data_IF_524981820645
#
_entry.id   IF_524981820645
#
_cell.length_a   1.000
_cell.length_b   1.000
_cell.length_c   1.000
_cell.angle_alpha   90.00
_cell.angle_beta   90.00
_cell.angle_gamma   90.00
#
_symmetry.space_group_name_H-M   'P 1'
#
loop_
_entity.id
_entity.type
_entity.pdbx_description
1 polymer ?
#
# COMPACT_ATOMS: atom_id res chain seq x y z
N UNK A 1 5.13 -0.73 -0.89
CA UNK A 1 3.85 -1.16 -0.61
C UNK A 1 3.47 -1.50 -2.44
N UNK A 2 3.05 -2.70 -2.81
CA UNK A 2 2.29 -2.55 -4.08
C UNK A 2 0.92 -2.53 -4.08
N UNK A 3 -0.10 -1.56 -5.07
CA UNK A 3 -1.61 -2.22 -4.88
C UNK A 3 -1.89 -3.02 -5.17
N UNK A 4 -1.46 -3.85 -5.83
CA UNK A 4 -1.37 -5.88 -5.72
C UNK A 4 -1.42 -6.39 -4.60
N UNK A 5 -1.09 -5.60 -3.60
CA UNK A 5 -1.01 -5.99 -2.27
C UNK A 5 -2.50 -5.94 -0.99
N UNK A 6 -2.94 -4.85 -1.84
CA UNK A 6 -4.52 -4.87 -1.76
C UNK A 6 -5.76 -5.33 -2.03
N UNK A 7 -5.43 -6.98 -1.71
CA UNK A 7 -6.56 -7.51 -2.21
C UNK A 7 -7.77 -7.61 -1.75
N UNK A 8 -8.30 -6.68 -1.03
CA UNK A 8 -9.31 -6.51 0.02
C UNK A 8 -10.58 -5.62 -0.55
N UNK A 9 -10.03 -4.89 -1.41
CA UNK A 9 -10.94 -3.79 -1.85
C UNK A 9 -10.36 -3.43 -3.66
N UNK A 10 -11.03 -2.58 -4.15
CA UNK A 10 -10.81 -2.04 -5.07
C UNK A 10 -10.33 -0.55 -5.34
N UNK A 11 -9.20 -0.16 -5.17
CA UNK A 11 -8.13 1.19 -4.56
C UNK A 11 -7.94 1.94 -5.83
N UNK A 12 -8.95 3.40 -5.35
CA UNK A 12 -8.80 4.52 -6.35
C UNK A 12 -7.38 5.29 -5.86
N UNK A 13 -6.49 5.79 -6.70
CA UNK A 13 -5.68 6.61 -6.51
C UNK A 13 -6.26 8.56 -6.80
N UNK A 14 -5.92 9.34 -5.65
CA UNK A 14 -5.93 10.77 -5.49
C UNK A 14 -4.72 11.15 -5.45
N UNK A 15 -4.66 11.82 -6.47
CA UNK A 15 -2.96 13.00 -6.38
C UNK A 15 -2.94 13.78 -5.56
N UNK A 16 -4.13 14.96 -5.54
CA UNK A 16 -4.36 15.84 -4.55
C UNK A 16 -3.96 15.56 -3.08
N UNK A 17 -4.34 14.07 -2.73
CA UNK A 17 -3.92 14.05 -1.53
C UNK A 17 -3.18 13.09 -1.26
N UNK A 18 -2.64 12.64 -2.24
CA UNK A 18 -1.63 11.55 -2.01
C UNK A 18 -2.03 10.15 -1.22
N UNK A 19 -3.54 9.84 -1.77
CA UNK A 19 -4.12 8.90 -1.07
C UNK A 19 -4.76 7.87 -1.72
N UNK A 20 -4.36 6.16 -1.18
CA UNK A 20 -5.33 5.44 -2.12
C UNK A 20 -7.01 5.25 -0.88
N UNK A 21 -7.89 4.99 -1.72
CA UNK A 21 -9.01 5.10 -1.17
C UNK A 21 -9.79 3.65 -1.77
N UNK A 22 -10.35 2.69 -0.65
CA UNK A 22 -11.36 1.55 -1.12
C UNK A 22 -12.43 1.93 -1.66
N UNK A 23 -13.17 1.60 -3.19
CA UNK A 23 -14.46 1.54 -3.11
C UNK A 23 -15.22 1.17 -1.83
N UNK A 24 -15.07 -0.23 -1.67
CA UNK A 24 -16.22 -0.95 -1.17
C UNK A 24 -16.29 -0.62 0.49
N UNK A 25 -14.85 -0.65 1.28
CA UNK A 25 -14.82 -0.56 2.33
C UNK A 25 -14.44 1.14 2.88
N UNK A 26 -13.89 1.72 1.78
CA UNK A 26 -13.51 3.24 1.96
C UNK A 26 -12.29 3.63 2.95
N UNK A 27 -11.67 2.19 2.82
CA UNK A 27 -10.25 2.46 3.77
C UNK A 27 -9.63 3.31 3.03
N UNK A 28 -9.06 3.73 3.72
CA UNK A 28 -8.18 5.06 3.26
C UNK A 28 -6.92 4.86 3.57
N UNK A 29 -5.45 4.85 2.52
CA UNK A 29 -4.26 5.04 3.17
C UNK A 29 -3.68 6.67 2.27
N UNK A 30 -2.95 6.95 3.24
CA UNK A 30 -2.43 8.51 2.91
C UNK A 30 -0.98 8.26 2.95
N UNK A 31 -0.45 9.07 2.66
CA UNK A 31 1.11 9.09 2.33
C UNK A 31 1.25 10.13 3.87
N UNK A 32 2.23 9.48 4.73
CA UNK A 32 2.72 9.69 6.29
C UNK A 32 2.01 8.88 7.27
N UNK A 33 1.07 8.00 7.16
CA UNK A 33 0.10 7.05 8.25
C UNK A 33 1.29 6.13 8.41
N UNK A 34 0.87 6.04 9.33
CA UNK A 34 1.70 4.73 10.57
C UNK A 34 1.29 3.63 10.17
N UNK A 35 1.96 2.52 9.59
CA UNK A 35 1.28 1.14 9.60
C UNK A 35 1.98 -0.17 10.12
N UNK A 36 1.11 -0.75 10.41
CA UNK A 36 2.05 -2.05 10.27
C UNK A 36 2.11 -2.56 9.37
N UNK A 37 3.35 -3.58 9.04
CA UNK A 37 3.85 -3.99 7.87
C UNK A 37 4.53 -5.25 7.91
N UNK A 38 4.36 -6.71 7.30
CA UNK A 38 5.54 -7.26 7.15
C UNK A 38 6.31 -7.69 5.92
N UNK A 39 7.70 -7.78 6.15
CA UNK A 39 8.52 -8.08 5.08
C UNK A 39 8.12 -9.50 4.71
N UNK A 40 7.94 -8.88 3.11
CA UNK A 40 8.16 -10.25 2.55
C UNK A 40 9.24 -10.88 1.02
N UNK A 41 9.63 -9.44 1.04
CA UNK A 41 11.02 -9.59 -0.09
C UNK A 41 12.37 -8.89 -0.05
N UNK A 42 13.17 -9.27 0.28
CA UNK A 42 14.42 -8.51 -0.48
C UNK A 42 15.32 -8.34 -1.65
N UNK A 43 15.29 -7.45 -2.22
CA UNK A 43 16.34 -7.72 -3.31
C UNK A 43 16.94 -6.52 -3.40
N UNK A 44 18.57 -6.68 -3.12
CA UNK A 44 19.41 -6.56 -2.99
C UNK A 44 20.05 -5.32 -4.32
N UNK A 45 19.95 -6.33 -5.13
CA UNK A 45 20.59 -6.07 -6.45
C UNK A 45 19.97 -4.92 -6.69
N UNK A 46 18.62 -4.45 -6.75
CA UNK A 46 17.61 -3.11 -7.30
C UNK A 46 17.30 -2.58 -6.19
N UNK A 47 18.33 -2.62 -5.10
CA UNK A 47 17.75 -1.94 -4.01
C UNK A 47 16.68 -1.59 -3.43
N UNK A 48 15.47 -2.91 -3.59
CA UNK A 48 14.29 -2.86 -3.52
C UNK A 48 13.80 -3.73 -2.18
N UNK A 49 12.78 -3.58 -1.24
CA UNK A 49 12.22 -4.23 -0.33
C UNK A 49 10.88 -4.28 -0.63
N UNK A 50 9.93 -5.10 -0.75
CA UNK A 50 8.23 -5.55 -0.55
C UNK A 50 8.30 -5.64 0.93
N UNK A 51 6.46 -5.00 0.93
CA UNK A 51 6.54 -5.55 2.05
C UNK A 51 4.34 -5.76 1.66
N UNK A 52 3.90 -6.18 2.62
CA UNK A 52 2.61 -6.54 2.81
C UNK A 52 2.32 -6.22 4.21
N UNK A 53 0.96 -5.72 3.91
CA UNK A 53 -0.11 -5.00 5.51
C UNK A 53 -0.04 -6.84 6.02
N UNK A 54 -0.03 -6.01 7.81
CA UNK A 54 -0.18 -7.20 8.30
C UNK A 54 -1.77 -7.22 8.67
#
# INVERSE_FOLDING_TARGET
>A
MKIENLNDDYYVFSESSQSLTGDRKRKVYKLGDKLNVKLTRVDVANRRIDFLLA
#
